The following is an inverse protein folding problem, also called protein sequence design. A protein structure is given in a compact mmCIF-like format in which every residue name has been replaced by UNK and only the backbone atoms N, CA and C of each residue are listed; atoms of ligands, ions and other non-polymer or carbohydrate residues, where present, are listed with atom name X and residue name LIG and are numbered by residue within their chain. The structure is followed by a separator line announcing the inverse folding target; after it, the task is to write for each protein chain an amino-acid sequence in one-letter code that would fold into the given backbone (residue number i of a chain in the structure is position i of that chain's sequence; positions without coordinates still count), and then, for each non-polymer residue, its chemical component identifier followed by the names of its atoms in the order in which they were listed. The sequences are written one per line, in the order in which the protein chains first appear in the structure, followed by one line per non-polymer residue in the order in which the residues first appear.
data_IF_366937964855
#
_entry.id   IF_366937964855
#
_cell.length_a   1.000
_cell.length_b   1.000
_cell.length_c   1.000
_cell.angle_alpha   90.00
_cell.angle_beta   90.00
_cell.angle_gamma   90.00
#
_symmetry.space_group_name_H-M   'P 1'
#
loop_
_entity.id
_entity.type
_entity.pdbx_description
1 polymer ?
#
# COMPACT_ATOMS: atom_id res chain seq x y z
N UNK A 1 6.73 -10.96 6.39
CA UNK A 1 6.47 -9.59 5.95
C UNK A 1 7.32 -8.78 6.24
N UNK A 2 8.69 -8.33 5.55
CA UNK A 2 9.57 -7.05 5.97
C UNK A 2 8.75 -5.67 5.52
N UNK A 3 8.57 -5.16 6.90
CA UNK A 3 7.76 -4.32 6.33
C UNK A 3 8.44 -3.11 5.43
N UNK A 4 7.91 -2.59 4.52
CA UNK A 4 8.39 -1.58 3.48
C UNK A 4 8.97 -0.57 4.44
N UNK A 5 10.23 -0.06 3.85
CA UNK A 5 10.84 1.41 4.16
C UNK A 5 10.04 3.11 4.68
N UNK A 6 9.49 2.35 3.12
CA UNK A 6 8.63 3.67 3.14
C UNK A 6 7.33 3.82 4.40
N UNK A 7 6.84 2.64 4.47
CA UNK A 7 5.76 2.28 6.06
C UNK A 7 6.53 3.02 7.16
N UNK A 8 7.38 2.55 7.49
CA UNK A 8 9.01 3.49 9.13
C UNK A 8 8.41 4.90 8.38
N UNK A 9 8.86 5.10 7.32
CA UNK A 9 9.60 6.62 7.10
C UNK A 9 8.18 7.25 7.63
N UNK A 10 7.00 7.05 7.15
CA UNK A 10 5.22 7.58 7.37
C UNK A 10 5.44 7.56 9.08
N UNK A 11 5.45 6.68 9.55
CA UNK A 11 5.50 7.01 11.08
C UNK A 11 6.23 7.61 11.75
N UNK A 12 7.40 7.33 10.96
CA UNK A 12 8.56 8.70 11.50
C UNK A 12 8.34 10.20 10.99
N UNK A 13 7.89 10.74 10.26
CA UNK A 13 7.18 11.29 9.77
C UNK A 13 5.66 12.49 10.74
N UNK A 14 5.04 11.17 10.91
CA UNK A 14 4.08 11.16 11.30
C UNK A 14 4.08 11.87 12.87
N UNK A 15 4.74 10.38 13.65
CA UNK A 15 4.89 10.98 15.11
C UNK A 15 6.34 12.36 14.96
N UNK A 16 6.98 12.44 14.58
CA UNK A 16 7.86 14.11 14.51
C UNK A 16 6.85 15.06 14.19
N UNK A 17 5.99 15.38 13.87
CA UNK A 17 4.87 16.05 13.60
C UNK A 17 4.17 16.40 14.96
N UNK A 18 3.66 15.33 15.29
CA UNK A 18 3.04 15.38 16.66
C UNK A 18 3.76 16.15 17.67
N UNK A 19 5.56 15.24 18.13
CA UNK A 19 6.35 16.10 18.76
C UNK A 19 6.55 17.80 18.83
N UNK A 20 6.48 17.76 16.91
CA UNK A 20 6.76 18.89 16.90
C UNK A 20 6.01 19.85 17.04
N UNK A 21 4.40 19.88 17.14
CA UNK A 21 3.33 20.50 17.16
C UNK A 21 3.49 20.68 19.42
N UNK A 22 3.66 19.38 19.60
CA UNK A 22 3.88 19.49 21.48
C UNK A 22 4.56 20.20 21.72
N UNK A 23 5.61 20.74 21.03
CA UNK A 23 7.36 21.36 21.49
C UNK A 23 6.37 22.64 21.07
N UNK A 24 6.18 22.82 20.40
CA UNK A 24 5.38 24.33 19.99
C UNK A 24 3.95 25.07 20.81
N UNK A 25 3.44 24.27 21.30
CA UNK A 25 2.64 24.16 22.21
C UNK A 25 3.02 24.59 23.90
N UNK A 26 3.82 23.90 24.36
CA UNK A 26 5.15 23.78 25.19
C UNK A 26 5.95 25.32 25.03
N UNK A 27 6.37 25.84 23.83
CA UNK A 27 7.60 27.34 23.98
C UNK A 27 6.05 28.45 24.18
N UNK A 28 5.49 28.30 23.58
CA UNK A 28 4.28 29.46 23.65
C UNK A 28 3.32 29.72 24.83
N UNK A 29 3.25 28.19 25.63
CA UNK A 29 2.28 28.34 26.41
C UNK A 29 2.81 29.09 27.76
N UNK A 30 2.94 30.82 28.23
CA UNK A 30 3.87 31.60 29.52
C UNK A 30 3.32 30.86 30.86
N UNK A 31 2.43 30.30 30.92
CA UNK A 31 1.39 30.15 32.23
C UNK A 31 2.05 28.71 32.80
N UNK A 32 2.83 29.12 34.47
CA UNK A 32 3.71 27.71 34.49
C UNK A 32 2.41 27.01 35.02
N UNK A 33 1.89 25.99 34.50
CA UNK A 33 2.18 24.36 35.21
C UNK A 33 3.26 24.03 35.40
N UNK A 34 3.74 23.08 37.03
CA UNK A 34 4.97 22.88 37.28
C UNK A 34 5.41 21.69 36.16
N UNK A 35 6.39 22.21 35.70
CA UNK A 35 7.05 21.29 34.51
C UNK A 35 6.97 19.93 35.03
N UNK A 36 7.25 19.47 36.22
CA UNK A 36 7.15 18.18 36.15
C UNK A 36 4.97 16.99 36.04
N UNK A 37 4.35 18.23 36.36
CA UNK A 37 2.76 17.69 35.91
C UNK A 37 2.70 17.76 34.46
N UNK A 38 3.05 18.68 34.07
CA UNK A 38 3.33 19.12 32.50
C UNK A 38 3.81 17.46 31.76
N UNK A 39 5.18 17.39 32.24
CA UNK A 39 5.71 16.21 31.88
C UNK A 39 4.76 14.94 32.11
N UNK A 40 4.42 14.82 33.36
CA UNK A 40 3.75 13.34 33.75
C UNK A 40 2.41 12.83 32.80
N UNK A 41 1.56 14.29 32.62
CA UNK A 41 0.22 14.09 32.04
C UNK A 41 0.56 13.87 30.45
N UNK A 42 1.52 14.85 29.83
CA UNK A 42 1.87 14.41 28.63
C UNK A 42 2.87 12.56 28.29
N UNK A 43 3.32 12.15 29.16
CA UNK A 43 3.97 10.77 28.98
C UNK A 43 2.74 10.03 29.00
N UNK A 44 1.81 10.06 30.25
CA UNK A 44 0.60 9.02 30.28
C UNK A 44 -0.40 9.18 29.54
N UNK A 45 -1.08 10.29 28.59
CA UNK A 45 -2.02 10.22 27.75
C UNK A 45 -1.02 10.35 26.13
N UNK A 46 0.38 10.37 26.10
CA UNK A 46 1.06 10.03 24.84
C UNK A 46 1.19 8.52 24.87
N UNK A 47 0.91 7.82 25.76
CA UNK A 47 1.62 6.38 26.13
C UNK A 47 -0.45 5.60 25.37
N UNK A 48 -1.30 6.31 25.91
CA UNK A 48 -2.89 6.12 25.78
C UNK A 48 -3.05 6.43 23.92
N UNK A 49 -2.41 7.43 23.45
CA UNK A 49 -2.68 7.98 22.34
C UNK A 49 -1.73 7.04 21.09
N UNK A 50 -0.41 6.74 21.96
CA UNK A 50 0.40 5.62 20.64
C UNK A 50 -0.45 4.19 20.96
N UNK A 51 -0.55 3.81 22.14
CA UNK A 51 -1.43 2.53 22.52
C UNK A 51 -2.83 2.70 21.34
N UNK A 52 -3.35 3.07 21.78
CA UNK A 52 -4.85 3.65 20.50
C UNK A 52 -4.49 3.46 18.99
N UNK A 53 -3.56 3.98 18.73
CA UNK A 53 -2.80 4.39 17.46
C UNK A 53 -2.47 2.69 16.53
N UNK A 54 -1.63 1.99 17.59
CA UNK A 54 -0.75 1.31 17.57
C UNK A 54 -2.14 -0.63 17.63
N UNK A 55 -2.92 -0.46 18.33
CA UNK A 55 -3.73 -1.56 18.80
C UNK A 55 -4.50 -1.18 17.33
N UNK A 56 -5.37 -0.10 17.08
CA UNK A 56 -5.97 -0.33 15.56
C UNK A 56 -5.03 -1.00 14.40
N UNK A 57 -3.89 0.17 14.72
CA UNK A 57 -2.73 -0.43 12.94
C UNK A 57 -2.36 -1.26 12.60
N UNK A 58 -2.00 -2.15 14.18
CA UNK A 58 -1.10 -3.52 14.10
C UNK A 58 -2.72 -4.76 14.02
N UNK A 59 -3.42 -4.17 14.84
CA UNK A 59 -4.36 -5.40 15.30
C UNK A 59 -5.90 -5.68 14.55
N UNK A 60 -6.59 -4.31 15.49
CA UNK A 60 -8.00 -4.03 14.99
C UNK A 60 -7.84 -4.20 12.88
N UNK A 61 -7.11 -3.44 12.30
CA UNK A 61 -7.22 -2.98 11.08
C UNK A 61 -6.86 -4.97 10.16
N UNK A 62 -6.16 -5.58 10.55
CA UNK A 62 -5.28 -6.46 9.75
C UNK A 62 -6.39 -8.17 10.57
N UNK A 63 -6.77 -8.00 11.75
CA UNK A 63 -7.41 -8.79 11.91
C UNK A 63 -9.19 -9.16 11.44
N UNK A 64 -9.96 -7.89 11.86
CA UNK A 64 -11.27 -7.78 11.69
C UNK A 64 -11.29 -7.27 10.37
N UNK A 65 -10.40 -6.50 9.57
CA UNK A 65 -11.14 -5.68 8.38
C UNK A 65 -10.31 -6.93 7.21
N UNK A 66 -8.93 -6.66 7.21
CA UNK A 66 -8.39 -7.68 6.31
C UNK A 66 -8.61 -9.31 6.28
N UNK A 67 -8.09 -10.02 7.55
CA UNK A 67 -8.40 -11.29 7.81
C UNK A 67 -9.25 -11.95 7.79
N UNK A 68 -10.80 -11.30 8.55
CA UNK A 68 -12.23 -11.80 8.98
C UNK A 68 -13.20 -11.04 7.92
N UNK A 69 -12.60 -9.77 7.02
CA UNK A 69 -14.00 -9.40 6.81
C UNK A 69 -15.30 -8.68 7.45
N UNK A 70 -14.83 -8.71 9.05
CA UNK A 70 -15.96 -8.55 9.94
C UNK A 70 -16.31 -6.98 10.57
N UNK A 71 -16.68 -6.22 9.46
CA UNK A 71 -16.53 -4.68 8.74
C UNK A 71 -17.33 -4.27 10.65
N UNK A 72 -18.43 -5.03 10.95
CA UNK A 72 -19.58 -4.22 11.97
C UNK A 72 -18.61 -4.50 13.36
N UNK A 73 -17.65 -5.73 13.85
CA UNK A 73 -17.51 -6.02 14.92
C UNK A 73 -15.93 -5.35 14.87
N UNK A 74 -15.38 -4.48 14.15
CA UNK A 74 -14.39 -3.59 13.84
C UNK A 74 -14.94 -2.13 14.15
N UNK A 75 -16.01 -1.66 13.61
CA UNK A 75 -16.61 -0.17 13.50
C UNK A 75 -17.07 -0.65 15.37
N UNK A 76 -17.69 -1.77 16.05
CA UNK A 76 -18.06 -1.57 17.28
C UNK A 76 -16.61 -1.72 18.31
N UNK A 77 -15.89 -2.06 18.05
CA UNK A 77 -14.12 -2.38 18.33
C UNK A 77 -13.71 -1.00 18.39
N UNK A 78 -13.67 -0.05 17.33
CA UNK A 78 -13.25 0.98 16.87
C UNK A 78 -14.20 2.38 18.25
N UNK A 79 -15.23 1.88 17.87
CA UNK A 79 -16.26 2.93 18.54
C UNK A 79 -16.25 2.77 20.73
N UNK A 80 -15.59 1.50 21.07
CA UNK A 80 -15.34 0.87 22.15
C UNK A 80 -14.03 1.76 22.67
N UNK A 81 -13.05 1.26 21.66
CA UNK A 81 -11.73 1.34 22.23
C UNK A 81 -11.65 2.99 22.12
N UNK A 82 -12.27 4.32 21.60
CA UNK A 82 -12.55 5.54 21.24
C UNK A 82 -13.33 5.98 22.54
N UNK A 83 -14.29 5.35 23.09
CA UNK A 83 -14.80 5.74 24.32
C UNK A 83 -14.14 5.27 25.69
N UNK A 84 -13.40 4.10 25.56
CA UNK A 84 -13.08 3.55 26.96
C UNK A 84 -11.77 4.70 27.01
N UNK A 85 -11.17 5.19 25.80
CA UNK A 85 -9.99 5.76 25.73
C UNK A 85 -9.96 7.23 26.28
N UNK A 86 -11.12 8.08 25.65
CA UNK A 86 -11.77 9.31 26.34
C UNK A 86 -11.99 9.28 27.59
N UNK A 87 -13.22 8.08 27.91
CA UNK A 87 -13.24 7.72 29.58
C UNK A 87 -12.14 7.37 30.36
N UNK A 88 -11.42 6.95 30.47
CA UNK A 88 -9.96 6.70 30.91
C UNK A 88 -9.46 8.29 31.54
N UNK A 89 -8.78 8.93 30.39
CA UNK A 89 -8.28 9.97 30.58
C UNK A 89 -9.39 11.27 31.06
N UNK A 90 -10.78 11.42 31.04
CA UNK A 90 -11.64 12.40 31.75
C UNK A 90 -11.29 12.03 33.08
N UNK A 91 -11.71 10.83 33.55
CA UNK A 91 -11.11 9.83 34.69
C UNK A 91 -10.25 10.48 35.45
N UNK A 92 -9.28 10.58 34.89
CA UNK A 92 -7.46 10.72 34.98
C UNK A 92 -7.78 12.34 35.50
N UNK A 93 -8.57 13.39 34.62
CA UNK A 93 -8.56 14.25 34.44
C UNK A 93 -9.28 15.20 35.69
N UNK A 94 -10.34 14.26 35.66
CA UNK A 94 -11.05 14.95 36.99
C UNK A 94 -10.75 14.19 38.65
N UNK A 95 -9.74 13.33 38.54
CA UNK A 95 -9.00 13.06 39.59
C UNK A 95 -7.85 13.71 40.00
N UNK A 96 -7.61 14.96 39.23
CA UNK A 96 -6.67 16.04 38.79
C UNK A 96 -6.68 17.19 38.15
N UNK A 97 -8.10 17.75 39.14
CA UNK A 97 -8.33 18.81 38.39
C UNK A 97 -8.04 19.84 37.83
N UNK A 98 -7.05 20.46 38.88
CA UNK A 98 -5.99 21.77 39.10
C UNK A 98 -4.72 21.66 38.09
N UNK A 99 -4.57 20.29 37.60
CA UNK A 99 -3.43 20.08 36.40
C UNK A 99 -3.88 19.87 35.20
N UNK A 100 -5.10 19.37 34.87
CA UNK A 100 -5.37 18.64 33.90
C UNK A 100 -6.88 19.79 33.14
N UNK A 101 -7.58 20.18 34.27
CA UNK A 101 -8.84 20.75 33.67
C UNK A 101 -8.59 22.30 33.76
N UNK A 102 -7.79 23.10 34.28
CA UNK A 102 -7.80 24.34 34.61
C UNK A 102 -6.99 24.92 33.23
N UNK A 103 -7.42 25.91 32.39
CA UNK A 103 -6.80 26.98 31.97
C UNK A 103 -7.40 28.63 31.71
N UNK A 104 -6.41 28.88 30.93
CA UNK A 104 -6.83 30.86 31.37
C UNK A 104 -7.75 30.89 29.78
N UNK A 105 -8.68 31.99 29.97
CA UNK A 105 -9.25 32.55 29.45
C UNK A 105 -9.53 33.60 29.49
N UNK A 106 -9.86 35.08 28.59
CA UNK A 106 -9.50 36.23 29.06
C UNK A 106 -8.52 36.61 30.09
N UNK A 107 -7.76 36.23 30.62
CA UNK A 107 -6.79 36.93 31.27
C UNK A 107 -7.33 35.78 33.03
N UNK A 108 -8.78 35.19 33.02
CA UNK A 108 -9.39 34.32 34.44
C UNK A 108 -8.81 33.00 34.17
N UNK A 109 -8.36 32.49 35.05
CA UNK A 109 -8.76 30.73 35.49
C UNK A 109 -9.79 30.43 35.32
N UNK A 110 -10.10 29.27 34.40
CA UNK A 110 -11.38 28.64 34.17
C UNK A 110 -11.32 26.96 34.54
N UNK A 111 -11.49 26.30 34.61
CA UNK A 111 -11.75 25.20 34.95
C UNK A 111 -12.98 24.50 34.01
N UNK A 112 -12.43 23.30 33.34
CA UNK A 112 -13.23 22.19 32.21
C UNK A 112 -14.37 22.14 33.01
N UNK A 113 -15.62 22.00 32.62
CA UNK A 113 -16.55 20.85 33.01
C UNK A 113 -16.02 19.21 32.53
N UNK A 114 -16.45 18.48 32.77
CA UNK A 114 -16.03 16.78 32.75
C UNK A 114 -16.02 16.36 31.48
N UNK A 115 -17.55 16.90 31.10
CA UNK A 115 -18.67 16.60 29.57
C UNK A 115 -17.76 17.42 28.60
N UNK A 116 -17.20 18.55 28.85
CA UNK A 116 -16.46 18.87 27.86
C UNK A 116 -15.19 18.60 27.65
N UNK A 117 -14.46 18.28 28.86
CA UNK A 117 -13.16 17.57 28.58
C UNK A 117 -13.14 15.99 28.21
N UNK A 118 -14.38 15.37 27.79
CA UNK A 118 -14.74 14.16 27.93
C UNK A 118 -14.51 14.33 26.09
N UNK A 119 -15.46 15.27 25.65
CA UNK A 119 -15.44 15.51 24.03
C UNK A 119 -14.37 16.31 23.80
N UNK A 120 -13.78 16.81 24.29
CA UNK A 120 -12.02 17.19 23.88
C UNK A 120 -11.42 15.60 23.76
N UNK A 121 -11.28 15.12 25.01
CA UNK A 121 -10.41 13.58 24.10
C UNK A 121 -10.70 12.68 23.99
N UNK A 122 -12.56 12.58 23.14
CA UNK A 122 -12.60 12.18 22.33
C UNK A 122 -12.29 12.40 21.12
N UNK A 123 -12.31 13.65 20.58
CA UNK A 123 -12.17 14.37 19.37
C UNK A 123 -10.64 13.77 19.35
N UNK A 124 -9.96 14.01 19.83
CA UNK A 124 -8.30 13.70 20.45
C UNK A 124 -7.87 12.72 20.27
N UNK A 125 -8.77 11.56 20.96
CA UNK A 125 -8.45 10.35 20.45
C UNK A 125 -8.93 9.66 19.25
N UNK A 126 -10.09 10.30 18.31
CA UNK A 126 -10.39 10.04 17.19
C UNK A 126 -9.55 10.69 16.02
N UNK A 127 -8.64 11.19 16.21
CA UNK A 127 -7.80 11.96 15.47
C UNK A 127 -6.61 11.14 14.98
N UNK A 128 -6.26 10.51 16.55
CA UNK A 128 -5.20 9.54 16.18
C UNK A 128 -5.72 8.33 16.15
N UNK A 129 -6.78 7.58 15.68
CA UNK A 129 -7.44 6.38 15.42
C UNK A 129 -7.89 6.54 13.98
N UNK A 130 -8.25 7.81 13.77
CA UNK A 130 -8.47 8.07 11.86
C UNK A 130 -7.13 8.10 11.48
N UNK A 131 -6.44 8.62 12.09
CA UNK A 131 -5.02 8.95 11.26
C UNK A 131 -4.20 7.71 11.60
N UNK A 132 -4.44 6.47 12.11
CA UNK A 132 -3.89 5.08 12.20
C UNK A 132 -4.81 4.32 11.30
N UNK A 133 -5.73 4.25 10.66
CA UNK A 133 -6.53 4.35 9.53
C UNK A 133 -5.75 4.72 8.05
N UNK A 134 -6.17 5.81 8.06
CA UNK A 134 -5.44 6.80 7.37
C UNK A 134 -4.11 6.30 6.68
N UNK A 135 -2.86 6.22 7.15
CA UNK A 135 -1.62 5.90 7.33
C UNK A 135 -2.02 4.14 7.09
N UNK A 136 -2.62 3.24 7.34
CA UNK A 136 -2.49 1.55 7.54
C UNK A 136 -2.89 1.37 5.88
N UNK A 137 -4.08 2.67 5.61
CA UNK A 137 -4.94 2.36 3.75
C UNK A 137 -3.65 2.67 3.16
N UNK A 138 -2.92 3.69 3.60
CA UNK A 138 -2.26 4.54 2.31
C UNK A 138 -0.82 3.41 2.08
N UNK A 139 -0.48 3.24 3.15
CA UNK A 139 0.79 2.18 3.20
C UNK A 139 0.55 0.96 2.77
N UNK A 140 -1.43 0.29 2.61
CA UNK A 140 -1.61 -0.32 1.86
C UNK A 140 -1.51 -0.39 0.52
N UNK A 141 -2.16 0.79 0.49
CA UNK A 141 -2.23 0.99 -1.19
C UNK A 141 -1.23 1.20 -2.30
N UNK A 142 -0.17 1.79 -1.86
CA UNK A 142 1.59 1.68 -2.45
C UNK A 142 1.86 0.56 -2.28
N UNK A 143 1.66 0.05 -1.41
CA UNK A 143 2.56 -1.79 -1.57
C UNK A 143 2.22 -2.40 -2.35
N UNK A 144 0.13 -2.16 -2.73
CA UNK A 144 -0.42 -2.81 -3.84
C UNK A 144 -0.61 -2.63 -5.08
N UNK A 145 -0.12 -1.18 -5.43
CA UNK A 145 0.30 -0.07 -6.57
C UNK A 145 1.62 -0.98 -7.28
N UNK A 146 2.56 -1.25 -6.66
CA UNK A 146 4.23 -1.81 -6.53
C UNK A 146 3.55 -2.85 -7.15
N UNK A 147 3.11 -4.03 -6.20
CA UNK A 147 3.08 -5.49 -6.78
C UNK A 147 1.83 -4.90 -8.14
N UNK A 148 1.08 -4.61 -8.02
CA UNK A 148 0.55 -5.03 -9.64
C UNK A 148 1.21 -4.21 -11.13
N UNK A 149 1.94 -3.19 -10.88
CA UNK A 149 2.82 -2.62 -11.77
C UNK A 149 3.98 -3.76 -11.70
N UNK A 150 4.38 -4.50 -10.88
CA UNK A 150 5.34 -5.92 -11.23
C UNK A 150 4.97 -6.85 -12.19
N UNK A 151 3.59 -7.45 -11.64
CA UNK A 151 3.07 -8.26 -12.20
C UNK A 151 2.41 -7.75 -13.53
N UNK A 152 2.30 -6.67 -14.09
CA UNK A 152 1.82 -5.88 -15.46
C UNK A 152 3.33 -6.53 -16.01
N UNK A 153 4.51 -5.73 -15.46
CA UNK A 153 5.83 -5.71 -15.93
C UNK A 153 6.09 -7.53 -16.27
N UNK A 154 5.76 -8.47 -15.59
CA UNK A 154 5.65 -9.48 -16.01
C UNK A 154 5.03 -10.40 -16.40
N UNK A 155 4.07 -10.09 -16.68
CA UNK A 155 3.05 -10.05 -17.86
C UNK A 155 3.41 -10.19 -19.17
N UNK A 156 3.81 -8.77 -18.86
CA UNK A 156 4.28 -8.31 -20.35
C UNK A 156 5.47 -9.13 -21.23
N UNK A 157 6.60 -9.18 -20.01
CA UNK A 157 7.72 -9.78 -20.53
C UNK A 157 7.07 -11.32 -21.13
N UNK A 158 6.17 -12.26 -20.34
CA UNK A 158 5.75 -13.61 -20.79
C UNK A 158 5.03 -13.62 -21.80
N UNK A 159 3.88 -12.40 -22.11
CA UNK A 159 3.81 -12.19 -23.58
C UNK A 159 4.64 -11.70 -24.83
N UNK A 160 5.33 -11.70 -24.39
CA UNK A 160 6.75 -11.47 -25.62
C UNK A 160 7.57 -12.67 -25.10
N UNK A 161 8.10 -13.32 -24.50
CA UNK A 161 8.30 -14.61 -24.78
C UNK A 161 7.53 -15.39 -25.46
N UNK A 162 5.91 -15.68 -25.23
CA UNK A 162 4.90 -16.25 -25.80
C UNK A 162 5.05 -16.14 -27.13
N UNK A 163 5.02 -14.69 -27.78
CA UNK A 163 5.29 -13.87 -29.05
C UNK A 163 6.50 -14.62 -29.96
N UNK A 164 7.38 -14.44 -28.94
CA UNK A 164 8.94 -15.18 -29.67
C UNK A 164 8.71 -16.58 -29.80
N UNK A 165 8.27 -17.69 -28.40
CA UNK A 165 8.57 -18.98 -28.68
C UNK A 165 7.96 -19.44 -30.30
N UNK A 166 6.75 -18.59 -30.59
CA UNK A 166 5.60 -18.91 -32.12
C UNK A 166 7.16 -18.98 -32.86
N UNK A 167 7.59 -18.11 -32.76
CA UNK A 167 9.16 -17.65 -33.73
C UNK A 167 9.88 -19.50 -33.75
N UNK A 168 10.02 -20.43 -34.35
CA UNK A 168 10.88 -21.05 -33.99
C UNK A 168 12.50 -20.48 -34.42
N UNK A 169 13.42 -19.88 -33.61
CA UNK A 169 14.19 -19.70 -34.01
C UNK A 169 15.24 -20.63 -34.93
N UNK A 170 15.45 -21.80 -34.16
CA UNK A 170 16.26 -23.00 -34.52
C UNK A 170 15.49 -23.52 -36.13
N UNK A 171 14.41 -24.05 -36.07
CA UNK A 171 13.59 -23.86 -37.90
C UNK A 171 14.02 -22.90 -38.68
N UNK A 172 14.25 -21.01 -38.62
CA UNK A 172 14.35 -20.46 -38.97
C UNK A 172 16.08 -20.72 -39.50
N UNK A 173 16.96 -20.51 -38.61
CA UNK A 173 18.34 -20.78 -38.86
C UNK A 173 18.82 -21.81 -39.80
N UNK A 174 17.92 -23.19 -39.84
CA UNK A 174 18.60 -24.28 -40.38
C UNK A 174 17.90 -24.02 -41.76
N UNK A 175 16.62 -23.29 -41.97
CA UNK A 175 16.00 -22.87 -43.19
C UNK A 175 17.27 -22.00 -43.80
N UNK A 176 17.09 -20.55 -43.50
CA UNK A 176 18.50 -19.91 -43.98
C UNK A 176 19.66 -20.77 -44.05
N UNK A 177 20.24 -21.68 -43.50
CA UNK A 177 21.60 -22.05 -43.84
C UNK A 177 21.41 -23.12 -44.80
N UNK A 178 20.04 -24.09 -45.37
CA UNK A 178 19.88 -24.88 -46.64
C UNK A 178 19.83 -23.72 -47.42
N UNK A 179 18.90 -22.07 -47.19
CA UNK A 179 19.13 -21.09 -48.36
C UNK A 179 20.72 -21.04 -48.74
N UNK A 180 21.58 -21.01 -47.58
CA UNK A 180 22.38 -20.33 -47.89
C UNK A 180 23.73 -21.62 -49.12
N UNK A 181 23.16 -22.45 -48.76
CA UNK A 181 24.05 -23.84 -49.41
C UNK A 181 23.86 -23.81 -51.02
N UNK A 182 22.25 -23.72 -51.06
CA UNK A 182 21.63 -24.02 -52.58
C UNK A 182 22.31 -22.54 -53.44
N UNK A 183 22.41 -21.18 -52.94
CA UNK A 183 23.05 -19.96 -53.19
C UNK A 183 23.90 -20.07 -53.47
N UNK A 184 25.30 -20.97 -52.72
CA UNK A 184 26.49 -21.44 -52.51
C UNK A 184 26.88 -22.05 -54.23
N UNK A 185 25.61 -22.86 -54.13
CA UNK A 185 25.61 -24.19 -55.04
C UNK A 185 24.70 -23.39 -56.47
N UNK A 186 24.73 -22.38 -56.46
CA UNK A 186 24.32 -22.14 -58.01
C UNK A 186 22.75 -22.50 -58.42
N UNK A 187 22.10 -22.94 -57.26
CA UNK A 187 21.31 -24.15 -57.37
C UNK A 187 19.75 -22.97 -58.07
N UNK A 188 19.00 -23.64 -59.14
CA UNK A 188 18.17 -23.18 -59.49
C UNK A 188 16.83 -22.96 -58.59
N UNK A 189 17.11 -23.49 -57.46
CA UNK A 189 15.44 -24.35 -56.41
C UNK A 189 15.69 -22.77 -55.26
N UNK A 190 17.14 -22.02 -55.70
CA UNK A 190 16.98 -21.21 -54.40
C UNK A 190 16.24 -19.94 -54.28
N UNK A 191 15.67 -19.51 -55.13
CA UNK A 191 14.63 -18.46 -55.43
C UNK A 191 12.86 -18.17 -54.87
N UNK A 192 12.70 -20.39 -55.13
CA UNK A 192 11.62 -21.10 -54.41
C UNK A 192 11.99 -21.43 -53.25
N UNK A 193 12.86 -21.71 -52.82
CA UNK A 193 13.05 -21.78 -51.04
C UNK A 193 13.34 -20.65 -50.43
N UNK A 194 13.39 -19.77 -50.81
CA UNK A 194 13.40 -18.16 -50.41
C UNK A 194 11.93 -17.33 -50.28
N UNK A 195 11.21 -18.03 -51.38
CA UNK A 195 9.66 -17.81 -51.03
C UNK A 195 9.11 -18.72 -49.88
N UNK A 196 9.40 -19.98 -50.13
CA UNK A 196 8.67 -20.61 -49.30
C UNK A 196 8.44 -20.41 -47.97
N UNK A 197 10.09 -19.79 -47.87
CA UNK A 197 10.35 -18.99 -45.99
C UNK A 197 9.60 -18.02 -45.61
N UNK A 198 10.02 -17.35 -46.63
CA UNK A 198 8.80 -15.98 -46.38
C UNK A 198 7.23 -16.30 -46.70
N UNK A 199 6.69 -17.58 -46.77
CA UNK A 199 5.46 -17.54 -46.69
C UNK A 199 5.01 -18.10 -45.70
N UNK A 200 6.52 -19.15 -44.88
CA UNK A 200 6.35 -19.67 -43.42
C UNK A 200 6.07 -18.94 -42.35
N UNK A 201 6.74 -17.58 -43.09
CA UNK A 201 6.81 -16.71 -41.86
C UNK A 201 5.69 -15.59 -41.82
N UNK A 202 5.49 -15.08 -42.90
CA UNK A 202 4.38 -15.07 -43.13
C UNK A 202 2.96 -15.11 -42.47
N UNK A 203 2.45 -16.58 -42.62
CA UNK A 203 2.03 -17.52 -41.53
C UNK A 203 1.45 -17.24 -40.29
N UNK A 204 3.54 -17.39 -39.96
CA UNK A 204 3.62 -17.49 -38.66
C UNK A 204 3.11 -16.53 -37.56
N UNK A 205 3.61 -15.17 -38.72
CA UNK A 205 3.48 -13.68 -38.03
C UNK A 205 1.44 -13.41 -37.64
N UNK A 206 1.51 -13.33 -38.84
CA UNK A 206 -0.17 -12.65 -39.29
C UNK A 206 -1.23 -13.95 -38.67
N UNK A 207 -1.55 -15.01 -39.68
CA UNK A 207 -2.30 -16.18 -39.62
C UNK A 207 -2.27 -16.85 -38.51
N UNK A 208 -1.38 -17.10 -37.33
CA UNK A 208 -1.08 -18.22 -36.24
C UNK A 208 -2.13 -17.77 -35.01
N UNK A 209 -2.75 -16.91 -35.14
CA UNK A 209 -3.63 -16.45 -34.21
C UNK A 209 -5.32 -16.86 -34.06
N UNK A 210 -5.00 -18.38 -34.85
CA UNK A 210 -6.46 -18.62 -34.32
C UNK A 210 -6.30 -19.85 -33.29
N UNK A 211 -7.33 -20.04 -32.19
CA UNK A 211 -6.97 -21.44 -31.52
C UNK A 211 -7.38 -22.72 -32.54
N UNK A 212 -8.02 -22.79 -33.40
CA UNK A 212 -7.90 -23.82 -34.00
C UNK A 212 -7.69 -23.69 -35.48
N UNK A 213 -6.35 -24.72 -36.43
CA UNK A 213 -6.51 -24.29 -38.24
C UNK A 213 -7.12 -25.46 -38.48
N UNK A 214 -7.70 -25.26 -40.08
CA UNK A 214 -8.71 -26.56 -40.49
C UNK A 214 -6.96 -27.26 -40.65
N UNK A 215 -7.11 -28.74 -40.53
CA UNK A 215 -6.06 -29.78 -41.18
C UNK A 215 -5.07 -29.48 -42.59
N UNK A 216 -6.22 -29.15 -43.49
CA UNK A 216 -6.12 -28.97 -44.84
C UNK A 216 -5.34 -28.26 -45.29
N UNK A 217 -5.12 -26.79 -44.31
CA UNK A 217 -3.83 -25.60 -44.00
C UNK A 217 -3.00 -26.32 -43.61
N UNK A 218 -2.77 -27.51 -42.30
CA UNK A 218 -1.61 -27.62 -42.01
C UNK A 218 -0.97 -28.33 -43.30
N UNK A 219 -1.83 -29.50 -43.96
CA UNK A 219 -1.26 -30.07 -45.14
C UNK A 219 -0.37 -29.37 -45.67
N UNK A 220 -1.68 -28.75 -46.64
CA UNK A 220 -1.03 -27.33 -47.65
C UNK A 220 0.59 -26.82 -47.56
N UNK A 221 0.92 -26.76 -45.86
CA UNK A 221 1.76 -26.10 -45.34
C UNK A 221 2.82 -27.13 -45.61
N UNK A 222 2.63 -28.36 -45.24
CA UNK A 222 4.42 -29.64 -45.47
C UNK A 222 4.65 -29.71 -46.87
N UNK A 223 3.71 -29.53 -47.86
CA UNK A 223 3.97 -30.51 -49.12
C UNK A 223 4.47 -29.47 -50.31
#
# INVERSE_FOLDING_TARGET
MKKSKGTLILHGIFWAFIILIIALDVFFDSQVKSVKHFLLSLVLFGIINISLFYINYLILIPQLIKKRKKYFLYMLAFVLLLGAAALIKTVVAVLNPKDMMDYIMEGKPKTLQADQYFFAQLFLCGFFLVSSCLIKFAADWFSNERIQRNLESERREMELQFLKSQLNPHFLFNSLNNIYSLAYQKSDKTADAIMKLSEIMRYMIYESNTPTVALSKEVDYLT
#
